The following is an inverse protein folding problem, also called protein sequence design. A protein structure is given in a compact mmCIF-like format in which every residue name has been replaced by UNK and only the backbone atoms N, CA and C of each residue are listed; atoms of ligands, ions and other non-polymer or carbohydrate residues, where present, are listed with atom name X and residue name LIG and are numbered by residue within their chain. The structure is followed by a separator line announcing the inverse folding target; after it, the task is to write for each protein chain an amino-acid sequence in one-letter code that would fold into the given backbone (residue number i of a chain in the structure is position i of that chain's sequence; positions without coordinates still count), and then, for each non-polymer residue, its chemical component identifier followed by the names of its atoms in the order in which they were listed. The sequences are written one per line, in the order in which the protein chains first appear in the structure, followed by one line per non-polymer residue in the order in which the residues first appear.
data_IF_386613246540
#
_entry.id   IF_386613246540
#
_cell.length_a   1.000
_cell.length_b   1.000
_cell.length_c   1.000
_cell.angle_alpha   90.00
_cell.angle_beta   90.00
_cell.angle_gamma   90.00
#
_symmetry.space_group_name_H-M   'P 1'
#
loop_
_entity.id
_entity.type
_entity.pdbx_description
1 polymer ?
#
# COMPACT_ATOMS: atom_id res chain seq x y z
N UNK A 1 4.86 19.06 -11.86
CA UNK A 1 4.31 17.62 -11.42
C UNK A 1 4.52 17.70 -10.02
N UNK A 2 3.33 17.49 -9.28
CA UNK A 2 3.57 18.02 -7.63
C UNK A 2 4.69 17.13 -6.84
N UNK A 3 5.03 17.49 -6.05
CA UNK A 3 6.22 17.20 -4.49
C UNK A 3 5.67 15.87 -4.40
N UNK A 4 4.91 15.65 -3.73
CA UNK A 4 4.05 14.77 -3.38
C UNK A 4 3.88 13.27 -4.65
N UNK A 5 3.66 13.71 -5.77
CA UNK A 5 3.79 12.64 -7.24
C UNK A 5 5.38 12.31 -7.26
N UNK A 6 5.77 13.45 -7.03
CA UNK A 6 7.36 12.71 -7.60
C UNK A 6 7.87 11.67 -6.20
N UNK A 7 7.51 12.31 -4.92
CA UNK A 7 8.06 11.49 -3.59
C UNK A 7 7.22 9.76 -3.60
N UNK A 8 5.37 9.75 -4.35
CA UNK A 8 5.46 8.49 -4.40
C UNK A 8 6.22 7.54 -5.05
N UNK A 9 6.29 8.32 -6.83
CA UNK A 9 6.46 7.66 -7.55
C UNK A 9 7.88 7.00 -7.40
N UNK A 10 9.14 7.86 -6.36
CA UNK A 10 10.25 7.85 -6.23
C UNK A 10 10.51 6.36 -5.20
N UNK A 11 9.27 6.50 -4.36
CA UNK A 11 8.85 5.43 -3.10
C UNK A 11 8.65 4.06 -4.11
N UNK A 12 7.83 3.68 -4.56
CA UNK A 12 7.47 2.99 -5.62
C UNK A 12 8.50 2.12 -6.19
N UNK A 13 9.63 3.13 -6.63
CA UNK A 13 10.82 2.92 -7.52
C UNK A 13 11.69 2.17 -6.67
N UNK A 14 12.09 2.63 -5.46
CA UNK A 14 12.58 1.92 -4.11
C UNK A 14 11.94 0.85 -3.96
N UNK A 15 10.67 0.84 -3.22
CA UNK A 15 9.69 -0.37 -3.09
C UNK A 15 10.30 -1.82 -4.05
N UNK A 16 10.04 -1.41 -5.55
CA UNK A 16 10.44 -2.56 -6.66
C UNK A 16 12.09 -3.22 -6.39
N UNK A 17 12.84 -2.22 -6.59
CA UNK A 17 14.15 -2.55 -6.44
C UNK A 17 14.50 -3.06 -5.10
N UNK A 18 14.12 -2.71 -4.15
CA UNK A 18 14.07 -3.65 -2.45
C UNK A 18 13.49 -5.44 -2.50
N UNK A 19 12.58 -4.79 -2.81
CA UNK A 19 11.69 -5.69 -2.95
C UNK A 19 11.47 -7.42 -4.87
N UNK A 20 12.95 -7.09 -5.13
CA UNK A 20 12.93 -7.58 -6.52
C UNK A 20 12.84 -8.81 -6.49
N UNK A 21 13.32 -9.89 -5.67
CA UNK A 21 13.15 -11.19 -5.44
C UNK A 21 12.00 -11.75 -5.17
N UNK A 22 11.08 -10.80 -3.99
CA UNK A 22 9.48 -11.19 -4.58
C UNK A 22 8.71 -11.00 -5.66
N UNK A 23 9.26 -10.09 -6.37
CA UNK A 23 8.17 -9.40 -7.73
C UNK A 23 8.54 -11.15 -8.74
N UNK A 24 10.13 -10.94 -8.73
CA UNK A 24 10.42 -12.45 -9.31
C UNK A 24 9.86 -13.99 -9.47
N UNK A 25 9.07 -13.74 -8.05
CA UNK A 25 8.89 -15.01 -7.56
C UNK A 25 7.84 -15.30 -8.08
N UNK A 26 7.34 -16.47 -8.20
CA UNK A 26 6.23 -16.95 -9.04
C UNK A 26 5.65 -17.23 -7.81
N UNK A 27 5.59 -17.16 -6.87
CA UNK A 27 4.39 -17.49 -5.20
C UNK A 27 3.83 -16.04 -5.46
N UNK A 28 4.75 -15.49 -5.44
CA UNK A 28 4.61 -13.34 -4.58
C UNK A 28 4.40 -12.67 -5.71
N UNK A 29 4.82 -12.71 -7.01
CA UNK A 29 5.67 -11.36 -7.90
C UNK A 29 3.95 -11.03 -8.27
N UNK A 30 3.02 -11.91 -8.86
CA UNK A 30 1.26 -11.57 -9.17
C UNK A 30 1.31 -10.67 -7.62
N UNK A 31 1.01 -11.15 -6.98
CA UNK A 31 0.72 -9.95 -5.97
C UNK A 31 1.70 -8.79 -5.36
N UNK A 32 2.29 -9.10 -5.53
CA UNK A 32 3.50 -7.55 -5.46
C UNK A 32 3.45 -6.72 -6.63
N UNK A 33 3.38 -7.23 -7.85
CA UNK A 33 2.96 -6.33 -8.74
C UNK A 33 1.48 -5.81 -8.31
N UNK A 34 0.64 -6.62 -8.00
CA UNK A 34 -0.61 -5.44 -7.69
C UNK A 34 -0.65 -4.79 -6.70
N UNK A 35 -0.08 -4.76 -6.00
CA UNK A 35 0.27 -4.37 -4.62
C UNK A 35 0.85 -2.36 -5.29
N UNK A 36 1.87 -2.94 -6.29
CA UNK A 36 3.06 -1.67 -6.68
C UNK A 36 1.81 -1.10 -7.57
N UNK A 37 1.10 -1.33 -8.71
CA UNK A 37 0.42 -1.34 -9.53
C UNK A 37 -0.83 -0.56 -9.22
N UNK A 38 -1.46 -1.26 -8.18
CA UNK A 38 -2.72 -0.86 -7.74
C UNK A 38 -3.28 -0.48 -6.77
N UNK A 39 -2.05 -0.51 -5.78
CA UNK A 39 -2.37 -0.38 -4.37
C UNK A 39 -1.54 1.45 -3.98
N UNK A 40 -0.44 0.90 -4.40
CA UNK A 40 0.92 2.23 -4.01
C UNK A 40 1.01 2.89 -5.40
N UNK A 41 0.72 2.35 -6.67
CA UNK A 41 0.47 3.27 -7.88
C UNK A 41 -0.69 4.75 -7.59
N UNK A 42 -0.26 5.94 -7.81
CA UNK A 42 -0.45 6.90 -7.63
C UNK A 42 -2.36 7.28 -8.85
N UNK A 43 -2.99 6.25 -8.67
CA UNK A 43 -4.54 6.33 -8.31
C UNK A 43 -4.89 7.56 -7.75
N UNK A 44 -5.29 8.39 -8.86
CA UNK A 44 -6.46 9.56 -8.52
C UNK A 44 -8.39 8.73 -8.74
N UNK A 45 -7.82 8.03 -7.43
CA UNK A 45 -9.76 7.65 -6.75
C UNK A 45 -10.33 8.91 -6.26
N UNK A 46 -9.63 10.12 -5.69
CA UNK A 46 -10.33 11.54 -5.75
C UNK A 46 -10.99 12.26 -6.38
N UNK A 47 -11.76 11.29 -7.47
CA UNK A 47 -12.28 12.28 -8.97
C UNK A 47 -13.86 12.41 -8.34
N UNK A 48 -14.31 11.50 -7.06
CA UNK A 48 -15.56 12.10 -6.48
C UNK A 48 -15.44 12.14 -4.95
N UNK A 49 -14.89 12.64 -4.49
CA UNK A 49 -15.09 13.11 -2.96
C UNK A 49 -16.88 12.53 -1.90
N UNK A 50 -17.70 13.38 -2.79
CA UNK A 50 -18.80 12.65 -2.42
C UNK A 50 -19.66 11.92 -2.71
N UNK A 51 -19.50 11.15 -3.76
CA UNK A 51 -19.67 9.07 -3.98
C UNK A 51 -19.35 8.44 -2.57
N UNK A 52 -18.18 8.84 -2.51
CA UNK A 52 -17.47 7.89 -1.95
C UNK A 52 -17.80 8.18 -0.25
N UNK A 53 -18.35 8.93 0.36
CA UNK A 53 -18.53 9.00 1.57
C UNK A 53 -20.55 8.06 1.27
N UNK A 54 -20.92 8.60 0.11
CA UNK A 54 -22.26 8.14 0.28
C UNK A 54 -22.31 6.60 0.14
N UNK A 55 -20.96 5.92 -0.80
CA UNK A 55 -20.97 4.30 -0.91
C UNK A 55 -20.38 4.03 0.88
N UNK A 56 -19.55 4.85 1.08
CA UNK A 56 -19.04 3.99 2.47
C UNK A 56 -20.45 3.91 3.71
N UNK A 57 -21.24 5.15 3.25
CA UNK A 57 -22.33 4.79 4.14
C UNK A 57 -23.49 3.60 3.61
N UNK A 58 -23.64 3.65 2.24
CA UNK A 58 -24.31 2.42 1.60
C UNK A 58 -23.74 1.05 1.80
N UNK A 59 -22.07 0.71 2.06
CA UNK A 59 -21.73 -0.30 2.16
C UNK A 59 -22.14 -0.75 3.63
N UNK A 60 -21.88 0.25 4.69
CA UNK A 60 -22.09 -0.01 6.33
C UNK A 60 -23.28 -0.53 6.68
N UNK A 61 -24.67 -0.92 5.55
CA UNK A 61 -25.87 -1.01 6.25
C UNK A 61 -25.40 -2.33 5.36
N UNK A 62 -24.91 -2.82 4.62
CA UNK A 62 -25.21 -4.00 3.71
C UNK A 62 -24.34 -5.32 3.80
N UNK A 63 -22.84 -4.71 3.77
CA UNK A 63 -21.56 -5.23 4.28
C UNK A 63 -21.08 -6.28 4.91
N UNK A 64 -21.18 -7.26 5.52
CA UNK A 64 -20.95 -8.25 6.29
C UNK A 64 -19.57 -7.69 7.25
N UNK A 65 -19.91 -8.14 8.30
CA UNK A 65 -19.00 -7.25 9.74
C UNK A 65 -17.58 -7.47 9.40
N UNK A 66 -16.76 -8.94 8.88
CA UNK A 66 -15.25 -9.28 8.12
C UNK A 66 -15.15 -8.10 7.29
N UNK A 67 -15.88 -7.98 6.40
CA UNK A 67 -15.30 -7.01 5.17
C UNK A 67 -15.37 -5.37 5.74
N UNK A 68 -16.61 -4.75 6.62
CA UNK A 68 -16.61 -3.84 7.23
C UNK A 68 -14.85 -3.52 7.91
N UNK A 69 -14.51 -4.68 8.79
CA UNK A 69 -13.44 -4.62 9.40
C UNK A 69 -12.45 -4.58 8.60
N UNK A 70 -12.08 -5.15 7.70
CA UNK A 70 -11.25 -4.78 6.73
C UNK A 70 -10.84 -3.68 5.86
N UNK A 71 -12.42 -3.52 5.28
CA UNK A 71 -12.56 -1.76 4.95
C UNK A 71 -11.67 -0.39 5.94
N UNK A 72 -12.09 -0.42 7.33
CA UNK A 72 -11.78 0.05 8.53
C UNK A 72 -10.11 -0.02 8.24
N UNK A 73 -9.10 -1.18 8.15
CA UNK A 73 -7.83 -1.27 8.12
C UNK A 73 -7.45 -0.28 7.24
N UNK A 74 -8.22 -0.67 5.98
CA UNK A 74 -7.46 -0.04 4.34
C UNK A 74 -7.73 1.33 4.65
N UNK A 75 -9.04 1.68 4.93
CA UNK A 75 -9.28 3.41 5.05
C UNK A 75 -8.19 4.02 6.06
N UNK A 76 -7.45 3.57 7.20
CA UNK A 76 -6.79 4.06 8.16
C UNK A 76 -5.60 3.89 7.68
N UNK A 77 -4.70 2.63 6.82
CA UNK A 77 -3.84 2.41 6.32
C UNK A 77 -3.41 3.84 5.76
N UNK A 78 -4.42 4.00 4.58
CA UNK A 78 -4.69 5.52 3.60
C UNK A 78 -4.54 6.69 4.73
N UNK A 79 -5.15 6.96 5.18
CA UNK A 79 -5.41 7.97 5.90
C UNK A 79 -3.90 7.94 6.27
N UNK A 80 -3.19 7.46 7.22
CA UNK A 80 -2.20 7.32 8.18
C UNK A 80 -0.57 7.29 7.06
N UNK A 81 -0.90 6.69 5.65
CA UNK A 81 -0.13 6.71 4.85
C UNK A 81 0.08 8.60 3.85
N UNK A 82 -0.97 8.61 3.84
CA UNK A 82 -1.34 10.16 3.25
C UNK A 82 -0.75 11.27 4.11
N UNK A 83 -1.12 11.65 5.46
CA UNK A 83 -0.55 12.23 6.61
C UNK A 83 1.02 12.20 6.34
N UNK A 84 1.59 10.75 6.42
CA UNK A 84 3.66 10.76 6.50
C UNK A 84 3.95 11.03 5.27
N UNK A 85 3.16 10.79 3.77
CA UNK A 85 4.11 11.40 2.59
C UNK A 85 3.61 12.90 2.67
N UNK A 86 2.48 13.44 3.00
CA UNK A 86 2.52 14.42 3.44
C UNK A 86 3.59 15.46 4.41
N UNK A 87 4.01 14.88 5.72
CA UNK A 87 4.40 15.39 6.06
C UNK A 87 6.11 15.30 5.76
N UNK A 88 6.56 14.88 4.97
CA UNK A 88 7.98 13.70 4.64
C UNK A 88 8.07 14.83 3.39
N UNK A 89 7.32 14.96 2.48
CA UNK A 89 7.44 15.88 1.75
C UNK A 89 7.23 17.71 1.96
N UNK A 90 6.84 17.94 2.92
CA UNK A 90 6.88 19.01 3.34
C UNK A 90 7.83 19.63 4.15
N UNK A 91 8.85 18.71 4.75
CA UNK A 91 9.87 18.56 5.57
C UNK A 91 10.71 18.61 4.30
N UNK A 92 11.08 17.41 3.13
CA UNK A 92 11.73 17.59 2.27
C UNK A 92 12.39 18.92 1.39
N UNK A 93 10.64 19.79 1.23
CA UNK A 93 10.56 21.56 0.63
C UNK A 93 11.38 22.31 1.39
N UNK A 94 10.77 22.22 2.72
CA UNK A 94 11.30 23.46 3.49
C UNK A 94 13.05 23.05 4.06
N UNK A 95 13.18 22.03 4.14
CA UNK A 95 14.59 21.43 4.58
C UNK A 95 15.95 21.64 3.61
N UNK A 96 15.17 20.91 2.55
CA UNK A 96 16.45 19.95 2.18
C UNK A 96 16.30 20.46 0.52
N UNK A 97 15.44 21.42 0.36
CA UNK A 97 15.48 22.17 -1.05
C UNK A 97 15.17 21.33 -2.18
N UNK A 98 14.00 20.46 -1.63
CA UNK A 98 13.52 18.99 -2.59
C UNK A 98 12.53 19.97 -3.75
N UNK A 99 12.76 19.69 -4.86
CA UNK A 99 11.82 20.64 -6.23
C UNK A 99 10.67 19.64 -7.34
N UNK A 100 11.55 18.47 -7.48
CA UNK A 100 11.74 17.62 -8.74
C UNK A 100 12.61 16.18 -8.96
N UNK A 101 13.79 15.92 -7.87
CA UNK A 101 14.07 14.91 -7.74
C UNK A 101 14.46 14.84 -6.20
N UNK A 102 14.29 13.25 -6.09
CA UNK A 102 14.47 12.83 -5.24
C UNK A 102 15.68 11.70 -4.50
N UNK A 103 17.05 11.74 -4.34
CA UNK A 103 18.11 11.10 -4.03
C UNK A 103 17.75 10.02 -2.52
N UNK A 104 18.77 9.23 -2.63
CA UNK A 104 18.38 7.95 -1.49
C UNK A 104 19.28 8.91 -0.20
N UNK A 105 19.35 9.89 -0.38
CA UNK A 105 20.54 10.96 1.00
C UNK A 105 19.73 11.59 1.37
N UNK A 106 18.52 12.31 0.34
CA UNK A 106 17.50 13.34 0.92
C UNK A 106 16.42 12.76 1.37
N UNK A 107 15.86 11.61 0.65
CA UNK A 107 14.70 10.62 1.60
C UNK A 107 15.02 10.35 2.96
N UNK A 108 16.32 9.72 3.11
CA UNK A 108 17.02 9.13 4.21
C UNK A 108 16.81 10.21 5.47
N UNK A 109 17.46 11.46 4.96
CA UNK A 109 17.34 12.65 5.73
C UNK A 109 15.90 13.44 6.02
N UNK A 110 15.27 13.37 5.38
CA UNK A 110 13.92 13.59 5.59
C UNK A 110 13.21 12.65 6.58
N UNK A 111 12.95 11.35 6.49
CA UNK A 111 12.68 10.54 7.63
C UNK A 111 13.65 10.95 8.66
N UNK A 112 14.60 11.59 8.87
CA UNK A 112 15.11 11.46 10.01
C UNK A 112 14.74 12.69 10.79
N UNK A 113 14.80 14.13 10.09
CA UNK A 113 14.13 15.36 10.32
C UNK A 113 12.74 15.36 10.61
N UNK A 114 12.09 13.98 10.06
CA UNK A 114 10.64 13.91 10.25
C UNK A 114 10.70 13.39 11.79
N UNK A 115 11.17 12.88 12.03
CA UNK A 115 11.54 11.97 13.52
C UNK A 115 10.43 11.49 14.04
N UNK A 116 9.57 10.73 13.31
CA UNK A 116 8.33 9.72 13.43
C UNK A 116 8.44 8.38 12.96
N UNK A 117 9.12 8.15 13.78
CA UNK A 117 9.66 6.08 13.63
C UNK A 117 8.28 5.43 14.19
N UNK A 118 7.82 5.81 15.20
CA UNK A 118 6.91 5.08 16.22
C UNK A 118 5.64 4.78 15.36
N UNK A 119 5.26 5.87 14.65
CA UNK A 119 4.38 5.91 13.14
C UNK A 119 4.40 5.37 11.94
N UNK A 120 5.90 5.33 11.72
CA UNK A 120 6.44 4.43 10.21
C UNK A 120 6.36 2.86 10.95
N UNK A 121 6.42 2.66 11.90
CA UNK A 121 6.14 1.39 12.69
C UNK A 121 4.77 1.03 12.42
N UNK A 122 4.25 1.74 13.08
CA UNK A 122 2.88 1.50 12.96
C UNK A 122 1.80 1.23 11.64
N UNK A 123 2.12 2.18 10.73
CA UNK A 123 2.62 1.87 9.10
C UNK A 123 2.58 0.47 8.58
N UNK A 124 3.54 0.18 8.88
CA UNK A 124 4.42 -0.94 8.44
C UNK A 124 2.98 -2.69 8.73
N UNK A 125 3.37 -1.80 10.21
CA UNK A 125 2.06 -3.11 10.93
C UNK A 125 0.80 -3.27 10.34
N UNK A 126 -0.13 -1.93 10.24
CA UNK A 126 -1.38 -1.90 9.49
C UNK A 126 -0.95 -2.37 8.14
N UNK A 127 0.18 -2.34 7.14
CA UNK A 127 0.03 -3.29 5.85
C UNK A 127 0.15 -4.52 6.39
N UNK A 128 0.11 -5.04 7.00
CA UNK A 128 0.70 -6.72 7.53
C UNK A 128 -1.16 -6.95 7.74
N UNK A 129 -1.59 -6.16 9.23
CA UNK A 129 -3.04 -6.47 9.47
C UNK A 129 -3.81 -6.57 7.99
N UNK A 130 -4.04 -5.40 6.93
CA UNK A 130 -4.54 -5.21 5.73
C UNK A 130 -4.37 -6.56 5.11
N UNK A 131 -2.83 -6.58 4.34
CA UNK A 131 -2.96 -8.28 4.14
C UNK A 131 -3.72 -9.33 4.73
N UNK A 132 -2.91 -9.72 5.81
CA UNK A 132 -3.94 -10.94 7.01
C UNK A 132 -5.54 -10.58 6.61
N UNK A 133 -6.43 -9.67 6.79
CA UNK A 133 -7.46 -9.61 6.84
C UNK A 133 -8.09 -9.32 4.92
N UNK A 134 -7.42 -9.14 4.43
CA UNK A 134 -7.92 -9.28 2.72
C UNK A 134 -7.98 -10.68 2.52
N UNK A 135 -6.50 -11.90 2.71
CA UNK A 135 -6.50 -12.98 2.94
C UNK A 135 -7.33 -13.69 3.07
N UNK A 136 -7.98 -13.68 4.44
CA UNK A 136 -9.19 -14.36 5.07
C UNK A 136 -10.28 -14.25 4.30
N UNK A 137 -10.67 -13.08 3.63
CA UNK A 137 -11.54 -12.78 3.28
C UNK A 137 -11.85 -13.33 1.48
N UNK A 138 -10.72 -13.24 1.10
CA UNK A 138 -10.61 -13.98 -0.09
C UNK A 138 -10.98 -15.81 -0.33
N UNK A 139 -10.76 -16.02 0.42
CA UNK A 139 -10.99 -17.19 1.03
C UNK A 139 -11.87 -17.82 1.39
N UNK A 140 -13.09 -16.79 1.52
CA UNK A 140 -14.75 -17.13 1.77
C UNK A 140 -15.17 -17.44 0.11
N UNK A 141 -16.14 -18.61 0.44
CA UNK A 141 -16.03 -19.29 -0.87
C UNK A 141 -17.20 -18.05 -1.60
N UNK A 142 -18.21 -17.54 -0.96
CA UNK A 142 -19.57 -16.25 -1.38
C UNK A 142 -18.42 -15.47 -2.30
N UNK A 143 -17.63 -14.71 -1.30
CA UNK A 143 -16.43 -13.65 -1.72
C UNK A 143 -16.63 -13.55 -3.71
N UNK A 144 -15.95 -14.75 -4.07
CA UNK A 144 -15.48 -14.76 -5.64
C UNK A 144 -16.88 -15.07 -6.18
N UNK A 145 -17.72 -15.52 -5.77
CA UNK A 145 -19.19 -15.32 -6.35
C UNK A 145 -19.58 -14.01 -6.50
N UNK A 146 -20.40 -13.31 -5.12
CA UNK A 146 -20.74 -11.99 -5.34
C UNK A 146 -19.78 -10.70 -5.98
N UNK A 147 -18.65 -11.33 -6.09
CA UNK A 147 -17.50 -10.23 -7.07
C UNK A 147 -18.01 -10.41 -8.56
N UNK A 148 -18.00 -11.75 -9.14
CA UNK A 148 -18.56 -11.64 -10.04
C UNK A 148 -20.00 -11.21 -10.96
N UNK A 149 -20.58 -11.94 -9.56
CA UNK A 149 -22.17 -11.15 -10.32
C UNK A 149 -22.57 -9.27 -10.37
N UNK A 150 -20.86 -8.44 -9.07
CA UNK A 150 -21.08 -7.45 -9.34
C UNK A 150 -20.89 -6.78 -10.36
N UNK A 151 -19.96 -7.49 -11.41
CA UNK A 151 -19.33 -7.12 -12.23
C UNK A 151 -19.97 -6.20 -13.33
N UNK A 152 -21.04 -6.42 -14.16
CA UNK A 152 -22.08 -6.24 -15.18
C UNK A 152 -22.41 -4.86 -15.02
N UNK A 153 -23.37 -5.11 -13.63
CA UNK A 153 -23.48 -3.93 -13.04
C UNK A 153 -22.97 -2.81 -12.70
N UNK A 154 -21.50 -3.20 -12.36
CA UNK A 154 -20.87 -2.20 -12.01
C UNK A 154 -20.12 -1.44 -13.28
N UNK A 155 -20.12 -2.06 -14.23
CA UNK A 155 -19.80 -1.57 -15.63
C UNK A 155 -20.43 -0.69 -16.52
N UNK A 156 -21.94 -0.55 -15.86
CA UNK A 156 -23.26 -0.28 -16.32
C UNK A 156 -23.29 1.26 -15.61
N UNK A 157 -22.73 1.28 -14.24
CA UNK A 157 -23.52 2.24 -13.30
C UNK A 157 -21.99 3.35 -12.91
N UNK A 158 -20.88 3.06 -14.33
CA UNK A 158 -19.25 3.94 -13.89
C UNK A 158 -18.61 4.06 -12.98
N UNK A 159 -18.84 2.07 -12.16
CA UNK A 159 -18.08 1.93 -11.34
C UNK A 159 -17.11 0.55 -11.73
N UNK A 160 -16.37 0.87 -13.26
CA UNK A 160 -16.09 -0.70 -13.84
C UNK A 160 -14.75 -0.19 -13.05
N UNK A 161 -13.93 0.52 -12.77
CA UNK A 161 -12.25 0.49 -12.27
C UNK A 161 -12.05 0.07 -10.99
N UNK A 162 -13.21 0.31 -9.85
CA UNK A 162 -13.31 -0.02 -8.84
C UNK A 162 -13.13 -1.66 -8.82
N UNK A 163 -14.36 -2.15 -9.68
CA UNK A 163 -14.57 -3.55 -9.33
C UNK A 163 -13.81 -3.80 -9.92
N UNK A 164 -13.04 -3.62 -11.13
CA UNK A 164 -11.83 -4.14 -11.97
C UNK A 164 -10.43 -4.23 -11.06
N UNK A 165 -10.56 -3.24 -10.26
CA UNK A 165 -9.50 -3.05 -9.16
C UNK A 165 -9.82 -4.25 -7.82
N UNK A 166 -10.81 -4.47 -7.59
CA UNK A 166 -11.70 -5.54 -6.72
C UNK A 166 -11.45 -7.15 -7.24
N UNK A 167 -11.35 -6.96 -8.42
CA UNK A 167 -11.38 -8.21 -8.88
C UNK A 167 -9.57 -9.18 -9.14
N UNK A 168 -8.83 -7.95 -9.51
CA UNK A 168 -7.16 -8.23 -9.54
C UNK A 168 -6.94 -8.53 -8.52
N UNK A 169 -7.44 -7.82 -7.31
CA UNK A 169 -6.50 -7.64 -5.56
C UNK A 169 -7.15 -9.21 -5.58
N UNK A 170 -8.23 -9.27 -5.39
CA UNK A 170 -9.33 -11.17 -5.44
C UNK A 170 -8.13 -11.92 -5.88
N UNK A 171 -8.41 -12.11 -7.33
CA UNK A 171 -7.24 -12.70 -8.00
C UNK A 171 -5.92 -13.36 -7.60
N UNK A 172 -5.41 -11.79 -7.16
CA UNK A 172 -3.61 -12.01 -6.60
C UNK A 172 -3.86 -12.68 -5.67
N UNK A 173 -4.43 -12.17 -4.44
CA UNK A 173 -4.41 -12.87 -3.24
C UNK A 173 -5.11 -14.37 -3.30
N UNK A 174 -6.21 -14.88 -4.37
CA UNK A 174 -6.74 -16.12 -3.70
C UNK A 174 -5.29 -17.25 -4.52
N UNK A 175 -4.43 -16.58 -5.26
CA UNK A 175 -3.39 -16.65 -5.74
C UNK A 175 -2.13 -17.34 -4.88
N UNK A 176 -2.14 -16.79 -3.99
CA UNK A 176 -1.02 -16.71 -3.52
C UNK A 176 -1.35 -17.69 -1.93
N UNK A 177 -0.56 -18.87 -1.61
CA UNK A 177 -1.32 -19.70 -0.62
C UNK A 177 -1.10 -19.62 0.22
N UNK A 178 0.22 -19.11 0.56
CA UNK A 178 1.27 -18.73 2.07
C UNK A 178 1.21 -16.95 2.03
N UNK A 179 0.12 -16.70 2.34
CA UNK A 179 0.23 -14.89 2.54
C UNK A 179 1.33 -14.20 3.98
N UNK A 180 0.98 -15.48 4.98
CA UNK A 180 1.26 -15.08 6.36
C UNK A 180 3.30 -14.54 6.20
N UNK A 181 3.89 -15.79 5.58
CA UNK A 181 5.47 -15.86 5.58
C UNK A 181 5.67 -14.67 4.61
N UNK A 182 4.61 -14.17 3.66
CA UNK A 182 5.23 -13.11 2.45
C UNK A 182 5.26 -11.98 3.27
N UNK A 183 3.95 -12.05 3.99
CA UNK A 183 3.72 -10.43 4.73
C UNK A 183 4.79 -10.11 5.72
N UNK A 184 4.99 -11.02 6.68
CA UNK A 184 6.43 -11.11 7.53
C UNK A 184 7.73 -10.88 6.89
N UNK A 185 8.26 -10.95 5.61
CA UNK A 185 9.49 -10.76 5.23
C UNK A 185 9.42 -9.22 4.69
N UNK A 186 8.31 -8.64 3.91
CA UNK A 186 8.07 -7.33 3.76
C UNK A 186 7.85 -6.20 5.30
N UNK A 187 7.04 -7.44 5.89
CA UNK A 187 7.27 -6.28 7.60
C UNK A 187 8.82 -6.24 8.33
N UNK A 188 9.67 -7.33 7.93
CA UNK A 188 11.03 -8.00 8.13
C UNK A 188 11.83 -6.36 7.94
N UNK A 189 11.64 -6.40 6.50
CA UNK A 189 12.53 -5.81 5.66
C UNK A 189 12.01 -4.41 5.55
N UNK A 190 10.96 -3.89 5.77
CA UNK A 190 10.83 -2.47 5.66
C UNK A 190 10.93 -2.09 7.14
N UNK A 191 10.94 -2.94 8.47
CA UNK A 191 11.20 -2.34 9.69
C UNK A 191 12.72 -2.06 9.61
N UNK A 192 13.97 -3.23 8.87
CA UNK A 192 15.40 -2.78 8.93
C UNK A 192 15.63 -2.06 8.57
N UNK A 193 14.78 -1.58 6.95
CA UNK A 193 15.43 -0.10 6.23
C UNK A 193 15.18 1.15 6.96
N UNK A 194 13.65 0.97 7.62
CA UNK A 194 13.50 2.26 8.38
C UNK A 194 14.63 1.73 9.64
N UNK A 195 15.05 1.08 10.44
CA UNK A 195 16.11 1.47 11.55
C UNK A 195 17.43 1.62 10.81
N UNK A 196 17.78 1.08 9.65
CA UNK A 196 18.86 1.79 8.84
C UNK A 196 18.82 3.36 8.58
N UNK A 197 17.76 3.23 8.29
CA UNK A 197 17.35 5.06 8.22
C UNK A 197 17.73 5.59 9.11
N UNK A 198 17.29 5.36 10.37
CA UNK A 198 17.64 6.16 11.72
C UNK A 198 18.97 6.18 12.00
N UNK A 199 19.55 5.05 11.76
CA UNK A 199 21.10 4.82 12.25
C UNK A 199 22.01 5.69 11.73
N UNK A 200 21.33 6.49 10.31
CA UNK A 200 22.54 6.80 9.43
C UNK A 200 23.16 6.21 8.11
N UNK A 201 22.57 5.43 8.21
CA UNK A 201 23.41 4.45 7.23
C UNK A 201 23.30 4.93 5.57
N UNK A 202 24.48 4.67 4.92
CA UNK A 202 25.01 4.99 3.86
C UNK A 202 23.55 4.80 2.59
N UNK A 203 23.63 3.33 2.86
CA UNK A 203 22.62 2.29 1.64
C UNK A 203 21.59 1.72 2.53
N UNK A 204 20.45 2.65 2.87
CA UNK A 204 19.66 1.78 3.54
C UNK A 204 18.82 0.70 3.53
N UNK A 205 18.83 0.74 1.98
CA UNK A 205 17.96 0.13 1.46
C UNK A 205 18.41 -1.41 0.70
N UNK A 206 19.96 -1.55 1.36
CA UNK A 206 20.56 -2.86 1.04
C UNK A 206 20.42 -3.91 2.06
N UNK A 207 19.21 -4.70 1.88
CA UNK A 207 18.79 -5.71 2.42
C UNK A 207 20.00 -6.77 3.02
N UNK A 208 20.75 -6.81 3.79
CA UNK A 208 21.77 -7.99 3.72
C UNK A 208 20.93 -9.23 4.04
N UNK A 209 21.25 -9.86 2.82
CA UNK A 209 20.79 -11.25 2.82
C UNK A 209 21.25 -12.19 4.25
N UNK A 210 20.42 -12.48 5.03
CA UNK A 210 20.27 -13.71 6.35
C UNK A 210 21.02 -14.93 5.74
N UNK A 211 22.48 -15.53 5.72
CA UNK A 211 22.63 -16.41 5.44
C UNK A 211 21.97 -18.20 5.95
#
# INVERSE_FOLDING_TARGET
MSTLLVLRQWQTERLTSSHQDLLDSREYGPACNFFLTDVYAPRDFSQRDEDILHVYHAMKRIMPAPIMRTLNLVISLNELTAQLDQKLVQVMVEKLQFTDQVTVEMYAEGYRLCDNYDERVKQIDLIGAVGRSVNKLVRLPLIGFSLRLAHAPAHLSGWADLQGFLERGFAAFKRMKRVDPFLKIIEQREKQILDQIYAGEKEPFVLRRDE
#
